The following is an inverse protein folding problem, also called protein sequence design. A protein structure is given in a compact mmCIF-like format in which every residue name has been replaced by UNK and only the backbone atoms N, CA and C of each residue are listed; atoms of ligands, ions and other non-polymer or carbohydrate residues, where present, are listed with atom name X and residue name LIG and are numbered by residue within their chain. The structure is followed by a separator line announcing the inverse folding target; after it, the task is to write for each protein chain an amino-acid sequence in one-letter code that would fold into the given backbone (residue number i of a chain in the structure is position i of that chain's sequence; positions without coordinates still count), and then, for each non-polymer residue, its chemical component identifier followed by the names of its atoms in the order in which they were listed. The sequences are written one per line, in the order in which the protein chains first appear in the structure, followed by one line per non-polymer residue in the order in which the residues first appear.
data_IF_220793080540
#
_entry.id   IF_220793080540
#
_cell.length_a   1.000
_cell.length_b   1.000
_cell.length_c   1.000
_cell.angle_alpha   90.00
_cell.angle_beta   90.00
_cell.angle_gamma   90.00
#
_symmetry.space_group_name_H-M   'P 1'
#
loop_
_entity.id
_entity.type
_entity.pdbx_description
1 polymer ?
#
# COMPACT_ATOMS: atom_id res chain seq x y z
N UNK A 1 -0.40 12.78 -4.41
CA UNK A 1 0.60 12.14 -3.68
C UNK A 1 0.63 11.67 -2.89
N UNK A 2 -0.47 11.04 -1.83
CA UNK A 2 -0.13 10.11 -1.04
C UNK A 2 -0.63 8.65 -2.04
N UNK A 3 -1.25 8.58 -2.97
CA UNK A 3 -1.51 7.19 -3.80
C UNK A 3 0.23 7.08 -4.13
N UNK A 4 0.53 8.11 -4.98
CA UNK A 4 2.08 7.75 -5.60
C UNK A 4 3.17 7.72 -4.08
N UNK A 5 2.90 7.89 -3.19
CA UNK A 5 3.82 7.61 -2.04
C UNK A 5 3.53 6.13 -1.42
N UNK A 6 2.31 5.68 -1.72
CA UNK A 6 2.39 4.14 -1.42
C UNK A 6 2.85 3.12 -2.20
N UNK A 7 2.97 3.84 -3.41
CA UNK A 7 3.33 2.76 -4.64
C UNK A 7 5.02 2.84 -4.60
N UNK A 8 5.41 3.67 -4.44
CA UNK A 8 7.02 4.28 -4.61
C UNK A 8 7.22 3.06 -3.37
N UNK A 9 6.51 3.05 -1.97
CA UNK A 9 6.80 1.99 -1.12
C UNK A 9 6.70 0.76 -1.19
N UNK A 10 5.64 0.59 -1.84
CA UNK A 10 5.64 -1.15 -2.24
C UNK A 10 6.67 -1.69 -3.11
N UNK A 11 7.01 -0.58 -4.44
CA UNK A 11 8.09 -0.71 -5.03
C UNK A 11 9.74 -1.23 -4.59
N UNK A 12 9.71 0.04 -3.62
CA UNK A 12 10.96 0.00 -2.58
C UNK A 12 11.24 -1.61 -1.76
N UNK A 13 10.09 -1.52 -0.82
CA UNK A 13 9.90 -2.56 -0.09
C UNK A 13 9.85 -4.10 -0.54
N UNK A 14 9.72 -4.29 -2.36
CA UNK A 14 9.69 -5.53 -2.46
C UNK A 14 10.95 -5.97 -2.99
N UNK A 15 12.11 -4.48 -2.99
CA UNK A 15 13.27 -5.13 -3.35
C UNK A 15 14.14 -5.71 -2.07
N UNK A 16 13.30 -5.82 -0.73
CA UNK A 16 13.92 -6.70 0.20
C UNK A 16 13.31 -8.11 0.49
N UNK A 17 12.59 -8.29 -0.42
CA UNK A 17 12.02 -9.61 -0.49
C UNK A 17 13.40 -11.16 -0.05
N UNK A 18 14.18 -10.66 -0.89
CA UNK A 18 15.49 -11.34 -0.84
C UNK A 18 15.88 -11.13 0.54
N UNK A 19 16.43 -10.20 1.25
CA UNK A 19 16.90 -10.25 2.16
C UNK A 19 16.23 -11.01 3.43
N UNK A 20 17.11 -12.03 4.15
CA UNK A 20 16.44 -12.43 5.37
C UNK A 20 16.27 -11.68 6.48
N UNK A 21 16.74 -10.63 7.02
CA UNK A 21 16.72 -10.01 8.12
C UNK A 21 16.30 -8.36 8.17
N UNK A 22 15.64 -7.96 7.13
CA UNK A 22 15.29 -6.87 6.62
C UNK A 22 14.63 -5.84 8.02
N UNK A 23 15.35 -4.75 8.38
CA UNK A 23 14.98 -3.89 9.43
C UNK A 23 13.62 -3.20 8.58
N UNK A 24 13.47 -2.53 7.64
CA UNK A 24 12.92 -2.02 6.71
C UNK A 24 11.10 -2.81 6.91
N UNK A 25 11.64 -3.87 6.41
CA UNK A 25 10.44 -4.98 6.44
C UNK A 25 9.67 -5.20 7.85
N UNK A 26 10.69 -5.51 8.62
CA UNK A 26 10.03 -5.81 10.27
C UNK A 26 9.47 -4.55 10.74
N UNK A 27 10.17 -3.40 10.32
CA UNK A 27 10.01 -1.99 11.19
C UNK A 27 8.23 -1.73 10.49
N UNK A 28 8.22 -2.07 8.90
CA UNK A 28 6.58 -2.27 8.23
C UNK A 28 5.50 -2.75 8.57
N UNK A 29 6.11 -3.99 8.91
CA UNK A 29 5.04 -5.26 9.62
C UNK A 29 4.77 -4.95 10.84
N UNK A 30 6.09 -4.42 11.93
CA UNK A 30 5.30 -4.22 13.21
C UNK A 30 4.29 -3.21 13.56
N UNK A 31 3.92 -2.02 12.14
CA UNK A 31 2.71 -1.49 12.53
C UNK A 31 1.69 -1.81 11.87
N UNK A 32 1.43 -3.03 11.17
CA UNK A 32 0.02 -3.80 10.82
C UNK A 32 -0.73 -3.83 11.78
N UNK A 33 -0.93 -4.31 13.48
CA UNK A 33 -2.21 -4.02 14.10
C UNK A 33 -2.91 -2.31 13.85
N UNK A 34 -1.56 -1.11 14.04
CA UNK A 34 -2.19 -0.23 13.94
C UNK A 34 -2.52 0.37 12.32
N UNK A 35 -2.04 0.41 11.65
CA UNK A 35 -2.62 0.71 10.30
C UNK A 35 -3.68 -0.09 9.86
N UNK A 36 -3.76 -1.53 10.23
CA UNK A 36 -4.98 -2.24 9.34
C UNK A 36 -5.93 -2.04 10.03
N UNK A 37 -5.67 -2.03 12.20
CA UNK A 37 -6.90 -2.62 12.38
C UNK A 37 -7.50 -4.02 12.78
N UNK A 38 -6.64 -5.19 11.79
CA UNK A 38 -7.44 -6.08 12.27
C UNK A 38 -6.87 -6.81 10.82
N UNK A 39 -7.41 -7.85 10.51
CA UNK A 39 -7.52 -8.14 9.01
C UNK A 39 -7.45 -7.72 8.20
N UNK A 40 -7.05 -7.07 6.95
CA UNK A 40 -7.40 -6.54 5.78
C UNK A 40 -8.75 -6.61 5.46
N UNK A 41 -8.75 -8.02 4.88
CA UNK A 41 -9.56 -8.62 3.78
C UNK A 41 -10.95 -8.87 4.75
N UNK A 42 -11.09 -8.36 5.92
CA UNK A 42 -12.72 -7.96 6.58
C UNK A 42 -12.79 -7.14 6.61
N UNK A 43 -12.40 -6.21 5.97
CA UNK A 43 -12.46 -4.96 5.24
C UNK A 43 -12.59 -4.66 4.21
N UNK A 44 -13.13 -5.39 3.32
CA UNK A 44 -13.03 -5.50 2.01
C UNK A 44 -13.95 -6.41 1.07
N UNK A 45 -14.64 -6.07 0.16
CA UNK A 45 -15.54 -6.65 -0.50
C UNK A 45 -14.86 -8.50 -0.70
N UNK A 46 -15.78 -9.51 -0.78
CA UNK A 46 -15.71 -10.26 -1.23
C UNK A 46 -15.44 -10.64 -2.74
N UNK A 47 -16.23 -9.81 -3.83
CA UNK A 47 -15.56 -9.63 -4.88
C UNK A 47 -14.25 -8.98 -5.42
N UNK A 48 -13.85 -8.28 -4.35
CA UNK A 48 -12.54 -7.66 -4.40
C UNK A 48 -11.52 -8.82 -3.80
N UNK A 49 -11.72 -8.89 -2.75
CA UNK A 49 -10.40 -11.06 -2.57
C UNK A 49 -10.51 -12.32 -3.47
N UNK A 50 -11.93 -12.00 -4.05
CA UNK A 50 -11.87 -12.94 -4.70
C UNK A 50 -10.88 -12.71 -6.23
N UNK A 51 -11.20 -11.54 -6.54
CA UNK A 51 -10.25 -10.89 -7.46
C UNK A 51 -8.59 -11.11 -7.24
N UNK A 52 -8.31 -10.58 -6.20
CA UNK A 52 -6.66 -10.43 -6.01
C UNK A 52 -6.28 -12.17 -5.74
N UNK A 53 -7.31 -12.95 -5.06
CA UNK A 53 -6.76 -14.20 -4.71
C UNK A 53 -6.38 -15.12 -5.97
N UNK A 54 -7.32 -15.04 -7.27
CA UNK A 54 -6.71 -15.58 -8.12
C UNK A 54 -5.29 -15.67 -9.12
N UNK A 55 -4.52 -14.45 -8.84
CA UNK A 55 -2.98 -14.58 -9.38
C UNK A 55 -2.31 -14.61 -7.97
N UNK A 56 -2.22 -14.42 -6.93
CA UNK A 56 -1.57 -14.67 -5.47
C UNK A 56 -1.78 -14.71 -4.47
N UNK A 57 -0.99 -15.36 -3.42
CA UNK A 57 -1.86 -15.79 -2.39
C UNK A 57 -1.40 -14.34 -0.92
N UNK A 58 -2.16 -13.63 -0.51
CA UNK A 58 -1.69 -12.49 0.03
C UNK A 58 -1.83 -12.96 1.71
N UNK A 59 -1.16 -12.30 2.39
CA UNK A 59 -1.15 -12.62 3.75
C UNK A 59 -1.79 -11.52 4.20
N UNK A 60 -3.22 -11.39 5.10
CA UNK A 60 -3.88 -10.38 4.88
C UNK A 60 -4.19 -9.72 6.14
N UNK A 61 -2.93 -10.00 7.33
CA UNK A 61 -2.54 -9.08 8.62
C UNK A 61 -0.81 -8.16 8.49
N UNK A 62 -0.70 -8.27 7.11
CA UNK A 62 0.58 -7.92 5.96
C UNK A 62 0.60 -6.79 5.88
N UNK A 63 1.07 -5.57 6.18
CA UNK A 63 1.09 -4.58 5.51
C UNK A 63 1.64 -4.10 4.22
N UNK A 64 3.16 -4.55 4.11
CA UNK A 64 3.73 -5.06 3.13
C UNK A 64 2.49 -5.39 1.74
N UNK A 65 1.92 -6.81 2.18
CA UNK A 65 0.79 -7.35 0.86
C UNK A 65 0.15 -6.86 0.38
N UNK A 66 -0.72 -5.73 1.58
CA UNK A 66 -1.50 -4.84 1.31
C UNK A 66 -1.27 -3.58 0.01
N UNK A 67 -0.04 -3.16 0.41
CA UNK A 67 0.79 -2.26 -0.18
C UNK A 67 0.46 -2.92 -2.10
N UNK A 68 1.40 -3.41 -2.15
CA UNK A 68 1.61 -5.12 -2.55
C UNK A 68 0.30 -4.63 -3.94
N UNK A 69 -0.85 -5.34 -3.05
CA UNK A 69 -2.25 -5.16 -3.61
C UNK A 69 -2.80 -3.70 -4.42
N UNK A 70 -2.70 -3.11 -3.66
CA UNK A 70 -2.62 -1.41 -3.94
C UNK A 70 -2.16 -0.85 -5.07
N UNK A 71 -0.62 -1.21 -5.38
CA UNK A 71 0.22 -1.23 -6.56
C UNK A 71 -0.22 -2.10 -7.51
N UNK A 72 0.07 -3.28 -7.20
CA UNK A 72 -0.52 -3.72 -8.77
C UNK A 72 -2.13 -3.74 -9.48
N UNK A 73 -2.96 -3.53 -8.57
CA UNK A 73 -4.75 -3.27 -8.95
C UNK A 73 -4.27 -1.76 -9.26
N UNK A 74 -3.69 -0.41 -9.04
CA UNK A 74 -3.37 0.51 -9.04
C UNK A 74 -2.61 0.70 -11.13
N UNK A 75 -1.56 -0.55 -11.25
CA UNK A 75 -0.43 -0.41 -12.05
C UNK A 75 -1.74 -0.85 -13.40
N UNK A 76 -2.46 -2.26 -13.20
CA UNK A 76 -3.60 -2.89 -13.97
C UNK A 76 -4.90 -2.54 -14.33
N UNK A 77 -5.31 -1.02 -13.34
CA UNK A 77 -6.34 -0.88 -13.69
C UNK A 77 -7.24 -0.85 -14.52
N UNK A 78 -7.09 -0.33 -15.60
CA UNK A 78 -7.49 -0.87 -17.34
C UNK A 78 -8.01 -2.46 -17.61
N UNK A 79 -6.99 -3.24 -17.03
CA UNK A 79 -7.04 -4.83 -17.09
C UNK A 79 -8.20 -5.36 -15.79
N UNK A 80 -8.81 -4.47 -15.08
CA UNK A 80 -9.61 -4.85 -14.21
C UNK A 80 -11.07 -5.19 -14.63
N UNK A 81 -11.63 -6.33 -13.87
CA UNK A 81 -13.17 -6.69 -14.20
C UNK A 81 -14.01 -4.87 -14.28
N UNK A 82 -14.99 -4.78 -14.89
CA UNK A 82 -16.12 -3.10 -14.61
C UNK A 82 -16.61 -3.17 -13.57
N UNK A 83 -16.77 -4.36 -12.32
CA UNK A 83 -17.49 -4.14 -11.35
C UNK A 83 -16.32 -4.24 -10.53
N UNK A 84 -15.05 -4.61 -10.63
CA UNK A 84 -13.62 -4.08 -9.43
C UNK A 84 -13.32 -2.95 -10.13
N UNK A 85 -13.72 -2.52 -11.14
CA UNK A 85 -13.33 -0.96 -11.27
C UNK A 85 -14.21 0.00 -10.87
N UNK A 86 -15.24 -0.26 -10.33
CA UNK A 86 -16.88 0.66 -10.15
C UNK A 86 -16.70 0.44 -8.53
N UNK A 87 -16.61 -0.77 -7.87
CA UNK A 87 -15.91 -1.08 -6.65
C UNK A 87 -14.69 0.10 -5.72
N UNK A 88 -13.72 -0.01 -6.62
CA UNK A 88 -12.56 0.70 -6.43
C UNK A 88 -12.11 2.04 -6.46
N UNK A 89 -13.03 2.62 -7.72
CA UNK A 89 -13.68 4.04 -7.88
C UNK A 89 -12.74 4.76 -9.24
N UNK A 90 -12.69 5.46 -9.66
CA UNK A 90 -11.48 5.85 -10.58
C UNK A 90 -10.31 6.14 -10.19
N UNK A 91 -9.03 6.36 -10.76
CA UNK A 91 -7.82 6.47 -10.49
C UNK A 91 -7.99 8.12 -11.18
N UNK A 92 -7.45 9.10 -10.13
CA UNK A 92 -6.61 8.66 -8.96
C UNK A 92 -7.43 8.65 -7.56
N UNK A 93 -8.38 9.73 -7.55
CA UNK A 93 -9.26 10.15 -6.42
C UNK A 93 -9.94 9.46 -6.19
N UNK A 94 -10.56 8.50 -6.70
CA UNK A 94 -11.75 7.26 -6.41
C UNK A 94 -11.07 6.57 -5.56
N UNK A 95 -10.17 5.60 -6.60
CA UNK A 95 -8.90 4.73 -5.97
C UNK A 95 -8.32 4.70 -4.65
N UNK A 96 -7.65 6.06 -4.25
CA UNK A 96 -6.78 6.48 -3.06
C UNK A 96 -8.17 6.60 -2.08
N UNK A 97 -9.31 7.17 -2.44
CA UNK A 97 -10.36 7.07 -1.22
C UNK A 97 -11.01 6.21 -0.91
N UNK A 98 -11.25 4.99 -1.48
CA UNK A 98 -12.06 3.46 -1.31
C UNK A 98 -10.60 2.95 -0.48
N UNK A 99 -9.08 2.91 -0.51
CA UNK A 99 -8.63 2.47 0.67
C UNK A 99 -8.17 3.47 1.54
N UNK A 100 -8.28 4.92 1.55
CA UNK A 100 -8.36 5.74 2.74
C UNK A 100 -9.64 5.67 3.81
N UNK A 101 -10.72 5.39 2.86
CA UNK A 101 -11.60 5.42 3.84
C UNK A 101 -11.88 3.48 4.66
N UNK A 102 -11.07 2.67 4.52
CA UNK A 102 -10.83 1.18 5.25
C UNK A 102 -10.18 1.45 5.96
N UNK A 103 -8.55 2.02 5.58
CA UNK A 103 -7.50 1.96 6.46
C UNK A 103 -7.04 3.20 6.63
N UNK A 104 -7.66 4.36 7.56
CA UNK A 104 -6.95 5.72 7.73
C UNK A 104 -6.17 6.13 8.69
N UNK A 105 -5.38 5.32 8.94
CA UNK A 105 -4.13 5.15 9.85
C UNK A 105 -3.22 4.87 8.56
N UNK A 106 -3.42 3.97 7.60
CA UNK A 106 -2.12 3.18 6.77
C UNK A 106 -1.39 4.24 6.20
N UNK A 107 -1.46 5.18 5.83
CA UNK A 107 -0.64 6.27 5.18
C UNK A 107 0.06 7.21 6.18
N UNK A 108 -0.11 7.38 7.17
CA UNK A 108 0.75 8.30 7.99
C UNK A 108 1.02 7.09 9.24
N UNK A 109 1.02 5.97 9.13
CA UNK A 109 1.98 4.84 9.65
C UNK A 109 2.92 4.65 8.87
N UNK A 110 2.89 4.10 7.24
CA UNK A 110 3.91 3.79 6.58
C UNK A 110 4.81 5.08 6.46
N UNK A 111 4.07 6.16 6.40
CA UNK A 111 4.83 7.29 6.34
C UNK A 111 6.19 7.77 7.17
N UNK A 112 5.65 7.01 8.59
CA UNK A 112 6.55 7.38 9.62
C UNK A 112 7.84 6.60 9.54
N UNK A 113 7.80 5.32 9.10
CA UNK A 113 8.23 4.01 8.81
C UNK A 113 9.78 4.66 7.35
N UNK A 114 8.74 4.93 6.23
CA UNK A 114 9.55 5.34 5.39
C UNK A 114 10.45 6.32 5.85
N UNK A 115 9.59 7.79 6.93
CA UNK A 115 10.98 8.66 6.88
C UNK A 115 11.93 8.53 7.53
N UNK A 116 11.92 7.49 8.80
CA UNK A 116 13.17 6.55 9.82
C UNK A 116 14.15 5.82 8.97
N UNK A 117 13.67 5.25 7.84
CA UNK A 117 14.39 4.07 7.44
C UNK A 117 14.92 4.58 5.90
N UNK A 118 13.79 5.78 5.23
CA UNK A 118 14.24 5.80 3.50
C UNK A 118 14.12 7.10 3.08
N UNK A 119 14.08 8.28 4.16
CA UNK A 119 14.36 9.56 3.73
C UNK A 119 15.39 10.22 2.87
N UNK A 120 16.31 9.86 3.04
CA UNK A 120 18.06 10.00 2.16
C UNK A 120 17.64 9.14 0.84
N UNK A 121 17.19 8.48 0.64
CA UNK A 121 17.29 7.72 -0.51
C UNK A 121 16.09 8.54 -2.10
N UNK A 122 16.82 8.90 -3.01
CA UNK A 122 16.48 9.75 -3.62
C UNK A 122 14.89 9.93 -4.26
N UNK A 123 14.42 8.11 -4.15
CA UNK A 123 12.77 8.03 -4.84
C UNK A 123 11.86 8.06 -3.33
N UNK A 124 12.70 8.91 -2.64
CA UNK A 124 11.69 9.41 -0.77
C UNK A 124 12.01 10.88 -0.96
N UNK A 125 12.87 11.63 -1.44
CA UNK A 125 13.34 13.03 -1.20
C UNK A 125 12.25 13.97 -1.73
N UNK A 126 11.46 13.78 -2.44
CA UNK A 126 10.11 14.48 -2.90
C UNK A 126 9.08 14.75 -2.32
N UNK A 127 8.92 13.69 -1.11
CA UNK A 127 8.04 13.65 -0.13
C UNK A 127 7.97 14.32 0.94
N UNK A 128 9.37 14.13 1.18
CA UNK A 128 10.18 14.77 2.40
C UNK A 128 10.56 16.66 2.45
N UNK A 129 11.05 16.89 1.45
CA UNK A 129 11.34 17.91 1.11
C UNK A 129 10.26 19.29 0.92
N UNK A 130 9.88 19.87 1.55
CA UNK A 130 9.27 20.98 1.57
C UNK A 130 9.90 22.05 0.61
N UNK A 131 9.26 22.25 -0.57
CA UNK A 131 9.84 23.40 -0.91
C UNK A 131 9.07 24.69 -0.17
N UNK A 132 10.23 24.93 0.52
CA UNK A 132 10.20 26.26 1.41
C UNK A 132 11.41 26.81 0.77
N UNK A 133 11.12 27.83 -0.47
CA UNK A 133 11.39 28.62 -0.68
C UNK A 133 10.13 29.71 -0.70
#
# INVERSE_FOLDING_TARGET
MRLSFLRDTSDRVELEDRETDSDLLKALESIGQVALGGKWDEKMEPAFITNIGHYRRYKFDSVRDLLRVMRNKLNHYRELPKQIQVLVGPVPEGYDSYFASRFPRLFIEVYKVVYRHCMEEECFQKYFKSNVD
#
